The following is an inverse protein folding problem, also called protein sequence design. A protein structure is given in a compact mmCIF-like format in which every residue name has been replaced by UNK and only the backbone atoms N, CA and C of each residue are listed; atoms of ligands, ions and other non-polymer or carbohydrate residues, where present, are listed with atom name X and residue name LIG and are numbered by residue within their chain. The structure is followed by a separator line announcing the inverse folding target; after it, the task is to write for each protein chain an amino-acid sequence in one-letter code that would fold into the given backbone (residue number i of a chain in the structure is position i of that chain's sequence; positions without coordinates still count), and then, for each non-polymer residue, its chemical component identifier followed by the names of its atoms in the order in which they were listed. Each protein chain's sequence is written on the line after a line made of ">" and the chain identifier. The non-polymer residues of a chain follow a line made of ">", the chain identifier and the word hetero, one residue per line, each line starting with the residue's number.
data_IF_460159632250
#
_entry.id   IF_460159632250
#
_cell.length_a   1.000
_cell.length_b   1.000
_cell.length_c   1.000
_cell.angle_alpha   90.00
_cell.angle_beta   90.00
_cell.angle_gamma   90.00
#
_symmetry.space_group_name_H-M   'P 1'
#
loop_
_entity.id
_entity.type
_entity.pdbx_description
1 polymer ?
#
# COMPACT_ATOMS: atom_id res chain seq x y z
N UNK A 1 -51.15 -20.16 -2.75
CA UNK A 1 -49.42 -20.23 -2.99
C UNK A 1 -48.49 -19.19 -4.07
N UNK A 2 -49.04 -18.22 -4.88
CA UNK A 2 -48.20 -17.26 -5.71
C UNK A 2 -48.20 -16.06 -4.35
N UNK A 3 -48.94 -15.54 -3.04
CA UNK A 3 -48.49 -14.83 -2.01
C UNK A 3 -47.35 -15.55 -1.31
N UNK A 4 -47.00 -16.75 -1.36
CA UNK A 4 -45.98 -17.28 -0.40
C UNK A 4 -44.88 -17.13 -0.93
N UNK A 5 -44.70 -17.32 -2.38
CA UNK A 5 -43.64 -17.46 -2.94
C UNK A 5 -43.30 -15.41 -3.18
N UNK A 6 -44.09 -14.66 -3.21
CA UNK A 6 -43.59 -13.11 -3.24
C UNK A 6 -43.05 -12.77 -1.91
N UNK A 7 -43.73 -13.31 -0.75
CA UNK A 7 -43.48 -12.60 0.60
C UNK A 7 -41.97 -13.40 0.82
N UNK A 8 -41.48 -14.93 -0.08
CA UNK A 8 -40.05 -15.44 0.06
C UNK A 8 -39.01 -14.83 -0.55
N UNK A 9 -39.54 -14.31 -2.17
CA UNK A 9 -38.63 -13.69 -2.66
C UNK A 9 -38.24 -12.77 -1.99
N UNK A 10 -39.10 -11.68 -1.70
CA UNK A 10 -38.79 -10.83 -0.95
C UNK A 10 -37.53 -10.43 0.29
N UNK A 11 -38.09 -11.88 0.80
CA UNK A 11 -37.09 -11.82 2.33
C UNK A 11 -35.80 -12.53 1.58
N UNK A 12 -35.50 -13.03 0.61
CA UNK A 12 -33.96 -13.32 -0.09
C UNK A 12 -33.39 -11.98 -0.63
N UNK A 13 -34.37 -11.68 -0.95
CA UNK A 13 -33.85 -10.12 -1.98
C UNK A 13 -33.24 -9.35 -0.90
N UNK A 14 -34.34 -8.53 0.62
CA UNK A 14 -33.78 -8.04 1.79
C UNK A 14 -32.97 -8.54 2.32
N UNK A 15 -32.20 -10.04 2.15
CA UNK A 15 -31.17 -10.77 3.28
C UNK A 15 -29.96 -10.38 2.08
N UNK A 16 -30.10 -11.04 1.24
CA UNK A 16 -28.92 -10.62 0.14
C UNK A 16 -28.51 -9.24 0.28
N UNK A 17 -29.20 -8.42 -0.17
CA UNK A 17 -28.83 -6.98 -0.24
C UNK A 17 -28.41 -6.81 1.25
N UNK A 18 -28.50 -7.08 2.46
CA UNK A 18 -28.41 -6.81 4.13
C UNK A 18 -26.97 -7.73 3.80
N UNK A 19 -26.88 -8.54 3.46
CA UNK A 19 -25.54 -9.59 3.18
C UNK A 19 -24.49 -8.81 2.57
N UNK A 20 -24.79 -8.03 1.55
CA UNK A 20 -24.20 -7.50 0.39
C UNK A 20 -23.80 -5.54 1.43
N UNK A 21 -24.71 -5.22 1.79
CA UNK A 21 -24.84 -3.87 2.68
C UNK A 21 -23.40 -4.20 3.93
N UNK A 22 -23.59 -5.38 4.55
CA UNK A 22 -22.60 -5.65 6.21
C UNK A 22 -21.01 -5.99 5.33
N UNK A 23 -21.44 -6.66 3.88
CA UNK A 23 -19.87 -7.07 3.44
C UNK A 23 -19.21 -5.89 2.58
N UNK A 24 -19.73 -5.21 2.17
CA UNK A 24 -19.30 -3.32 1.70
C UNK A 24 -18.71 -2.92 2.68
N UNK A 25 -19.56 -3.08 4.44
CA UNK A 25 -19.50 -2.45 5.26
C UNK A 25 -17.92 -2.73 6.17
N UNK A 26 -17.96 -3.97 6.19
CA UNK A 26 -16.79 -4.88 6.58
C UNK A 26 -15.42 -4.32 5.81
N UNK A 27 -15.11 -4.44 4.35
CA UNK A 27 -14.51 -4.13 3.37
C UNK A 27 -14.37 -2.97 2.79
N UNK A 28 -15.05 -1.44 3.03
CA UNK A 28 -15.21 -0.54 3.20
C UNK A 28 -13.44 0.14 2.59
N UNK A 29 -13.23 0.03 3.82
CA UNK A 29 -11.65 0.59 3.98
C UNK A 29 -10.62 -0.06 2.17
N UNK A 30 -10.65 -1.40 2.65
CA UNK A 30 -10.46 -2.25 1.43
C UNK A 30 -10.50 -1.44 -0.23
N UNK A 31 -11.60 -0.93 -0.22
CA UNK A 31 -12.46 -0.82 -1.43
C UNK A 31 -11.78 0.59 -1.38
N UNK A 32 -11.68 1.34 -0.76
CA UNK A 32 -11.80 2.93 -0.79
C UNK A 32 -10.09 3.35 -1.03
N UNK A 33 -9.14 2.08 -0.67
CA UNK A 33 -8.23 2.61 -1.15
C UNK A 33 -7.61 2.36 -2.17
N UNK A 34 -8.82 1.79 -3.11
CA UNK A 34 -8.53 1.51 -4.11
C UNK A 34 -8.51 2.53 -5.73
N UNK A 35 -9.20 3.42 -4.83
CA UNK A 35 -9.05 5.14 -5.62
C UNK A 35 -7.86 5.69 -5.57
N UNK A 36 -7.32 6.16 -4.31
CA UNK A 36 -5.79 6.88 -4.21
C UNK A 36 -4.85 5.70 -4.95
N UNK A 37 -4.85 4.32 -4.78
CA UNK A 37 -4.05 3.23 -5.29
C UNK A 37 -3.99 3.36 -7.01
N UNK A 38 -5.26 3.76 -7.60
CA UNK A 38 -6.06 3.86 -9.03
C UNK A 38 -4.90 5.48 -9.64
N UNK A 39 -5.43 6.47 -8.65
CA UNK A 39 -5.23 7.47 -9.17
C UNK A 39 -3.39 7.49 -9.14
N UNK A 40 -2.38 7.05 -7.95
CA UNK A 40 -1.48 7.42 -8.10
C UNK A 40 -0.69 6.54 -9.39
N UNK A 41 -1.24 5.25 -9.56
CA UNK A 41 -0.32 5.24 -10.96
C UNK A 41 -1.15 5.92 -12.55
N UNK A 42 -2.15 6.22 -12.30
CA UNK A 42 -2.57 7.50 -13.55
C UNK A 42 -2.04 8.66 -13.57
N UNK A 43 -2.10 9.31 -12.30
CA UNK A 43 -1.47 10.16 -12.34
C UNK A 43 -0.22 10.67 -12.01
N UNK A 44 0.38 9.77 -11.24
CA UNK A 44 1.96 9.93 -11.01
C UNK A 44 3.02 9.28 -12.04
N UNK A 45 2.60 8.45 -12.89
CA UNK A 45 3.49 7.54 -13.56
C UNK A 45 3.03 8.10 -14.97
N UNK A 46 2.00 8.90 -15.64
CA UNK A 46 2.10 9.93 -16.69
C UNK A 46 2.89 10.93 -17.37
N UNK A 47 3.65 11.14 -16.11
CA UNK A 47 4.12 12.04 -16.36
C UNK A 47 5.79 11.86 -16.47
N UNK A 48 6.18 10.69 -15.37
CA UNK A 48 7.25 10.19 -15.17
C UNK A 48 8.01 9.45 -16.42
N UNK A 49 7.21 9.19 -17.65
CA UNK A 49 7.36 8.50 -19.02
C UNK A 49 8.09 9.97 -19.78
N UNK A 50 7.54 11.02 -19.62
CA UNK A 50 7.99 11.94 -20.70
C UNK A 50 9.21 12.45 -20.36
N UNK A 51 9.45 12.74 -18.68
CA UNK A 51 10.89 13.12 -18.57
C UNK A 51 11.98 12.06 -18.61
N UNK A 52 11.85 10.90 -18.69
CA UNK A 52 12.79 9.78 -18.49
C UNK A 52 13.06 9.89 -20.53
N UNK A 53 12.53 10.53 -21.30
CA UNK A 53 12.66 9.96 -22.49
C UNK A 53 13.43 11.65 -23.02
N UNK A 54 13.29 12.33 -21.88
CA UNK A 54 14.44 13.84 -22.07
C UNK A 54 15.44 13.31 -21.14
N UNK A 55 16.56 12.42 -21.80
CA UNK A 55 17.86 12.58 -21.30
C UNK A 55 18.83 13.61 -22.09
N UNK A 56 19.47 14.71 -21.22
CA UNK A 56 20.05 15.32 -21.76
C UNK A 56 21.13 14.73 -22.71
N UNK A 57 21.15 15.06 -23.91
CA UNK A 57 22.48 14.44 -25.16
C UNK A 57 24.04 15.41 -24.31
N UNK A 58 24.61 14.10 -23.64
CA UNK A 58 26.22 14.29 -23.54
C UNK A 58 26.69 14.04 -25.33
N UNK A 59 26.86 15.04 -26.11
CA UNK A 59 26.80 14.66 -27.40
C UNK A 59 26.52 14.84 -28.93
N UNK A 60 25.29 15.50 -28.25
CA UNK A 60 24.18 15.35 -29.80
C UNK A 60 24.05 14.69 -30.90
N UNK A 61 24.03 13.34 -30.30
CA UNK A 61 24.30 12.49 -31.62
C UNK A 61 23.19 11.16 -30.40
N UNK A 62 22.15 10.71 -31.54
CA UNK A 62 21.84 9.49 -30.81
C UNK A 62 20.05 9.96 -31.60
N UNK A 63 19.38 8.66 -31.94
CA UNK A 63 18.03 8.66 -32.25
C UNK A 63 17.69 9.12 -30.83
N UNK A 64 16.34 9.54 -30.63
CA UNK A 64 15.74 9.95 -29.72
C UNK A 64 15.21 8.75 -29.22
N UNK A 65 15.51 7.99 -28.09
CA UNK A 65 14.71 6.52 -27.96
C UNK A 65 13.78 7.60 -26.92
N UNK A 66 12.16 7.87 -27.29
CA UNK A 66 10.93 8.38 -26.67
C UNK A 66 11.17 7.13 -25.49
N UNK A 67 11.10 7.65 -24.61
CA UNK A 67 10.80 6.39 -23.17
C UNK A 67 9.71 5.57 -23.65
N UNK A 68 9.71 3.88 -23.77
CA UNK A 68 8.43 3.12 -24.20
C UNK A 68 7.55 3.83 -22.62
N UNK A 69 6.81 4.17 -23.26
CA UNK A 69 5.19 3.97 -22.34
C UNK A 69 4.87 2.57 -21.99
N UNK A 70 5.89 1.95 -21.36
CA UNK A 70 4.97 0.41 -21.06
C UNK A 70 5.06 1.00 -19.11
N UNK A 71 4.17 0.30 -19.21
CA UNK A 71 4.08 -0.49 -17.98
C UNK A 71 4.71 -0.95 -16.62
N UNK A 72 4.81 -0.54 -15.65
CA UNK A 72 6.49 -0.26 -15.35
C UNK A 72 5.71 -1.46 -13.75
N UNK A 73 6.40 -2.67 -13.49
CA UNK A 73 6.04 -3.68 -12.94
C UNK A 73 6.33 -2.55 -11.32
N UNK A 74 7.56 -1.73 -11.18
CA UNK A 74 7.21 -0.78 -10.01
C UNK A 74 5.58 0.02 -9.54
N UNK A 75 5.38 0.17 -10.32
CA UNK A 75 3.69 0.71 -10.29
C UNK A 75 2.91 0.05 -9.67
N UNK A 76 2.30 -0.96 -10.62
CA UNK A 76 1.30 -1.75 -10.55
C UNK A 76 1.65 -3.55 -9.30
N UNK A 77 2.84 -3.53 -9.28
CA UNK A 77 3.10 -4.08 -8.18
C UNK A 77 2.66 -3.83 -6.63
N UNK A 78 3.07 -3.02 -6.26
CA UNK A 78 2.31 -2.39 -5.19
C UNK A 78 1.21 -2.62 -4.46
N UNK A 79 0.74 -2.00 -5.36
CA UNK A 79 -0.89 -1.91 -6.36
C UNK A 79 -1.81 -3.79 -5.84
N UNK A 80 -1.17 -4.40 -6.74
CA UNK A 80 -1.85 -5.68 -6.50
C UNK A 80 -1.26 -6.46 -4.85
N UNK A 81 0.12 -5.78 -4.60
CA UNK A 81 0.51 -6.87 -3.03
C UNK A 81 -0.72 -6.09 -2.23
N UNK A 82 -0.99 -5.12 -2.37
CA UNK A 82 -1.36 -4.51 -1.33
C UNK A 82 -3.34 -5.04 -1.57
N UNK A 83 -3.53 -4.91 -2.63
CA UNK A 83 -5.24 -5.61 -3.28
C UNK A 83 -4.86 -6.79 -2.26
N UNK A 84 -4.34 -7.58 -2.48
CA UNK A 84 -4.03 -9.63 -1.71
C UNK A 84 -4.17 -9.04 0.00
N UNK A 85 -3.25 -8.04 0.54
CA UNK A 85 -3.71 -8.04 1.64
C UNK A 85 -5.08 -7.15 2.13
N UNK A 86 -5.24 -6.10 1.31
CA UNK A 86 -6.36 -5.60 2.46
C UNK A 86 -7.87 -6.52 2.48
N UNK A 87 -7.94 -7.77 1.31
CA UNK A 87 -8.67 -8.50 1.49
C UNK A 87 -8.45 -9.55 2.14
N UNK A 88 -7.07 -10.19 2.39
CA UNK A 88 -7.01 -11.16 3.51
C UNK A 88 -7.11 -10.62 5.09
N UNK A 89 -6.21 -9.70 5.44
CA UNK A 89 -5.90 -9.20 6.62
C UNK A 89 -6.75 -8.36 7.44
N UNK A 90 -7.44 -8.62 8.29
CA UNK A 90 -8.62 -8.42 9.13
C UNK A 90 -7.92 -6.63 9.26
N UNK A 91 -8.91 -5.25 9.82
CA UNK A 91 -8.78 -4.89 10.64
C UNK A 91 -7.78 -4.62 11.56
N UNK A 92 -6.83 -3.67 11.93
CA UNK A 92 -6.91 -2.21 11.57
C UNK A 92 -6.01 -2.43 10.03
N UNK A 93 -5.13 -2.95 9.68
CA UNK A 93 -5.20 -3.27 8.06
C UNK A 93 -4.88 -2.57 7.56
N UNK A 94 -6.44 -2.67 6.78
CA UNK A 94 -7.15 -1.97 5.79
C UNK A 94 -7.01 -0.31 5.84
N UNK A 95 -7.12 -0.14 7.08
CA UNK A 95 -7.56 1.45 7.55
C UNK A 95 -5.94 2.20 7.47
N UNK A 96 -5.05 1.93 7.95
CA UNK A 96 -4.01 1.93 8.28
C UNK A 96 -3.40 2.30 6.28
N UNK A 97 -3.62 1.33 5.67
CA UNK A 97 -3.20 1.27 4.42
C UNK A 97 -3.90 2.09 3.60
N UNK A 98 -5.07 2.26 3.57
CA UNK A 98 -5.81 3.37 3.27
C UNK A 98 -5.48 4.93 3.60
N UNK A 99 -4.71 5.16 4.62
CA UNK A 99 -4.04 6.73 5.19
C UNK A 99 -2.90 6.54 4.36
N UNK A 100 -2.12 5.30 4.16
CA UNK A 100 -0.95 5.15 3.67
C UNK A 100 -0.86 5.91 1.73
N UNK A 101 -2.20 5.14 1.50
CA UNK A 101 -2.55 4.94 -0.40
C UNK A 101 -2.74 6.82 0.02
N UNK A 102 -3.30 7.42 0.76
CA UNK A 102 -4.05 8.99 0.80
C UNK A 102 -2.97 9.58 0.48
N UNK A 103 -1.37 8.99 1.51
CA UNK A 103 -0.54 10.17 1.62
C UNK A 103 0.45 9.89 0.73
N UNK A 104 0.57 8.39 -0.01
CA UNK A 104 1.46 8.35 -1.22
C UNK A 104 0.77 8.81 -2.47
N UNK A 105 -0.26 9.26 -2.32
CA UNK A 105 -1.16 10.66 -3.30
C UNK A 105 -0.60 11.87 -2.92
N UNK A 106 -1.31 12.15 -2.03
CA UNK A 106 -1.16 13.75 -1.71
C UNK A 106 0.27 14.62 -1.47
N UNK A 107 1.21 13.14 -1.52
CA UNK A 107 2.42 13.85 -0.82
C UNK A 107 3.22 14.38 -1.74
N UNK A 108 2.87 13.60 -3.24
CA UNK A 108 4.08 13.68 -3.92
C UNK A 108 3.23 14.64 -5.34
N UNK A 109 2.01 14.74 -5.22
CA UNK A 109 1.30 15.97 -6.02
C UNK A 109 1.57 17.46 -4.87
N UNK A 110 1.72 17.48 -4.05
CA UNK A 110 2.11 18.74 -3.00
C UNK A 110 3.65 18.86 -3.58
N UNK A 111 4.25 18.20 -3.52
CA UNK A 111 6.08 18.55 -4.04
C UNK A 111 6.00 18.04 -5.33
N UNK A 112 6.27 18.38 -6.46
CA UNK A 112 6.13 17.98 -7.46
C UNK A 112 7.82 17.75 -7.78
N UNK A 113 8.69 18.34 -7.12
CA UNK A 113 9.98 18.71 -7.72
C UNK A 113 10.32 17.08 -7.17
N UNK A 114 9.87 16.14 -5.95
CA UNK A 114 10.63 15.22 -5.71
C UNK A 114 9.85 13.74 -5.80
N UNK A 115 8.84 14.58 -6.95
CA UNK A 115 7.60 13.81 -7.22
C UNK A 115 8.00 11.80 -7.47
N UNK A 116 9.16 11.80 -8.33
CA UNK A 116 9.37 10.57 -8.70
C UNK A 116 9.65 9.84 -7.97
N UNK A 117 10.84 10.49 -6.61
CA UNK A 117 11.60 9.52 -5.84
C UNK A 117 10.51 9.11 -5.01
N UNK A 118 9.86 10.21 -4.24
CA UNK A 118 8.98 10.07 -3.60
C UNK A 118 7.66 9.05 -3.72
N UNK A 119 7.00 9.24 -4.49
CA UNK A 119 6.16 8.19 -5.36
C UNK A 119 6.76 6.66 -4.89
N UNK A 120 7.77 6.89 -5.58
CA UNK A 120 8.58 5.12 -5.74
C UNK A 120 8.63 4.38 -4.33
N UNK A 121 9.44 5.54 -3.15
CA UNK A 121 9.82 5.30 -2.10
C UNK A 121 8.43 5.03 -1.18
N UNK A 122 7.37 5.62 -1.64
CA UNK A 122 6.10 5.56 -0.69
C UNK A 122 5.26 4.27 -1.14
N UNK A 123 5.45 4.14 -2.11
CA UNK A 123 4.75 2.89 -2.80
C UNK A 123 5.61 1.69 -2.54
N UNK A 124 7.24 1.77 -2.68
CA UNK A 124 7.36 0.31 -1.54
C UNK A 124 7.45 0.53 -0.06
N UNK A 125 7.23 1.27 0.70
CA UNK A 125 6.61 1.09 1.86
C UNK A 125 6.11 0.31 1.84
N UNK A 126 4.08 0.80 1.11
CA UNK A 126 3.08 -0.13 1.19
C UNK A 126 3.35 -1.21 0.51
N UNK A 127 4.34 -1.77 0.13
CA UNK A 127 4.23 -2.97 -0.86
C UNK A 127 5.04 -3.82 0.34
N UNK A 128 6.10 -3.28 0.98
CA UNK A 128 6.52 -3.89 2.18
C UNK A 128 5.71 -4.04 3.77
N UNK A 129 4.78 -3.34 3.84
CA UNK A 129 3.77 -3.29 4.63
C UNK A 129 2.71 -4.46 4.05
N UNK A 130 2.48 -4.51 2.88
CA UNK A 130 1.12 -5.70 2.67
C UNK A 130 2.04 -6.66 2.20
N UNK A 131 3.68 -6.97 2.36
CA UNK A 131 4.22 -8.17 2.60
C UNK A 131 3.94 -8.90 4.02
N UNK A 132 4.42 -7.82 4.70
CA UNK A 132 4.06 -8.13 6.51
C UNK A 132 2.84 -8.71 7.14
N UNK A 133 1.95 -8.10 6.43
CA UNK A 133 -0.13 -8.18 6.72
C UNK A 133 0.03 -9.60 6.52
N UNK A 134 0.44 -9.90 5.15
CA UNK A 134 0.22 -11.25 4.35
C UNK A 134 1.53 -12.27 5.27
N UNK A 135 2.26 -12.16 5.14
CA UNK A 135 3.22 -12.90 6.17
C UNK A 135 2.88 -13.19 7.50
N UNK A 136 2.05 -12.40 8.16
CA UNK A 136 1.18 -12.33 9.44
C UNK A 136 -0.20 -12.99 9.28
N UNK A 137 -0.85 -12.61 8.40
CA UNK A 137 -1.67 -13.74 8.19
C UNK A 137 -2.11 -15.17 7.71
N UNK A 138 -0.50 -15.67 6.90
CA UNK A 138 0.28 -16.98 7.18
C UNK A 138 0.67 -17.52 8.22
N UNK A 139 1.46 -16.65 8.76
CA UNK A 139 1.84 -17.58 10.23
C UNK A 139 0.64 -17.88 11.17
N UNK A 140 -0.61 -16.97 11.67
CA UNK A 140 -1.61 -16.89 11.59
C UNK A 140 -2.84 -18.32 11.77
N UNK A 141 -2.51 -18.11 10.34
CA UNK A 141 -3.83 -19.70 9.64
C UNK A 141 -2.45 -20.79 9.65
N UNK A 142 -1.09 -20.74 9.65
CA UNK A 142 -0.17 -21.67 9.38
C UNK A 142 -0.80 -22.89 10.48
N UNK A 143 -0.92 -24.35 10.47
CA UNK A 143 -0.33 -25.38 11.41
C UNK A 143 -0.10 -26.53 10.31
N UNK A 144 0.83 -27.15 11.73
CA UNK A 144 1.44 -28.29 11.60
C UNK A 144 0.92 -29.30 10.83
N UNK A 145 0.71 -30.08 10.05
CA UNK A 145 0.45 -31.67 9.59
C UNK A 145 0.52 -32.61 11.15
N UNK A 146 -0.30 -33.35 11.12
CA UNK A 146 0.45 -34.24 12.16
C UNK A 146 1.66 -35.08 11.90
N UNK A 147 2.08 -35.42 10.45
CA UNK A 147 3.56 -36.25 10.18
C UNK A 147 4.48 -34.92 10.57
N UNK A 148 4.25 -33.38 9.92
CA UNK A 148 4.99 -32.46 10.49
C UNK A 148 5.31 -32.54 12.18
N UNK A 149 4.41 -32.46 12.67
CA UNK A 149 4.23 -32.23 14.50
C UNK A 149 4.84 -33.72 14.54
N UNK A 150 4.40 -34.71 14.42
CA UNK A 150 5.56 -35.67 14.91
C UNK A 150 7.07 -35.60 14.31
N UNK A 151 7.59 -35.36 13.09
CA UNK A 151 8.46 -35.16 13.09
C UNK A 151 9.35 -34.29 13.89
N UNK A 152 8.98 -32.89 14.46
CA UNK A 152 9.54 -32.35 15.20
C UNK A 152 9.36 -33.02 16.82
N UNK A 153 8.15 -33.99 16.95
CA UNK A 153 8.21 -33.93 18.09
C UNK A 153 9.44 -35.27 18.38
N UNK A 154 9.68 -36.50 17.34
CA UNK A 154 11.02 -37.13 17.10
C UNK A 154 12.11 -35.99 17.28
N UNK A 155 12.36 -35.21 16.57
CA UNK A 155 13.77 -34.19 16.77
C UNK A 155 14.29 -33.97 17.99
N UNK A 156 12.87 -33.44 18.99
CA UNK A 156 13.24 -33.09 20.44
C UNK A 156 12.90 -34.12 21.18
N UNK A 157 12.67 -35.22 20.96
CA UNK A 157 12.48 -36.17 21.55
C UNK A 157 11.61 -36.90 22.25
N UNK A 158 10.69 -35.76 22.91
CA UNK A 158 9.55 -35.38 23.24
C UNK A 158 8.14 -35.62 22.74
N UNK A 159 7.11 -36.21 23.56
CA UNK A 159 6.00 -36.54 22.95
C UNK A 159 5.09 -35.47 22.75
N UNK A 160 4.48 -34.74 22.00
CA UNK A 160 3.58 -33.45 21.82
C UNK A 160 4.48 -32.51 21.65
N UNK A 161 5.85 -32.04 21.53
CA UNK A 161 6.61 -31.10 21.54
C UNK A 161 5.97 -30.59 20.58
N UNK A 162 6.35 -31.24 19.05
CA UNK A 162 6.03 -30.81 17.78
C UNK A 162 4.70 -29.38 17.84
N UNK A 163 3.63 -30.27 18.31
CA UNK A 163 2.34 -29.52 18.22
C UNK A 163 3.11 -27.92 19.27
N UNK A 164 3.38 -27.95 20.34
CA UNK A 164 3.79 -27.04 21.38
C UNK A 164 4.75 -25.99 20.89
N UNK A 165 5.46 -26.65 19.70
CA UNK A 165 6.40 -25.42 18.84
C UNK A 165 5.30 -24.87 18.11
N UNK A 166 4.67 -25.58 17.49
CA UNK A 166 3.67 -24.76 16.50
C UNK A 166 2.87 -23.29 17.37
N UNK A 167 2.44 -23.59 18.55
CA UNK A 167 1.82 -23.06 19.13
C UNK A 167 2.78 -21.73 19.88
N UNK A 168 3.76 -22.22 20.45
CA UNK A 168 4.97 -21.18 20.41
C UNK A 168 5.36 -20.02 19.80
N UNK A 169 5.55 -20.81 18.61
CA UNK A 169 6.45 -19.78 17.79
C UNK A 169 5.14 -18.75 17.48
N UNK A 170 3.53 -19.32 17.31
CA UNK A 170 2.70 -18.41 16.73
C UNK A 170 2.49 -17.14 17.93
N UNK A 171 2.19 -17.76 19.44
CA UNK A 171 2.21 -16.94 20.78
C UNK A 171 3.36 -15.79 21.11
N UNK A 172 4.57 -16.48 20.52
CA UNK A 172 5.26 -15.14 20.32
C UNK A 172 5.61 -14.27 19.95
N UNK A 173 5.50 -14.85 17.80
CA UNK A 173 5.73 -13.95 17.09
C UNK A 173 4.40 -13.10 17.05
N UNK A 174 3.27 -13.53 17.01
CA UNK A 174 1.81 -12.95 16.67
C UNK A 174 1.80 -11.16 17.05
N UNK A 175 2.47 -11.37 19.04
CA UNK A 175 2.40 -10.15 18.97
C UNK A 175 3.15 -8.81 18.52
N UNK A 176 4.08 -9.28 18.87
CA UNK A 176 5.68 -8.44 17.88
C UNK A 176 4.91 -7.86 16.69
N UNK A 177 4.69 -8.83 15.65
CA UNK A 177 4.30 -8.78 14.79
C UNK A 177 2.90 -7.77 14.53
N UNK A 178 2.08 -7.94 15.09
CA UNK A 178 0.98 -7.33 15.64
C UNK A 178 1.57 -5.86 15.90
N UNK A 179 2.45 -5.22 16.91
CA UNK A 179 2.96 -4.37 17.36
C UNK A 179 3.70 -3.41 16.23
N UNK A 180 4.41 -4.07 15.49
CA UNK A 180 5.43 -3.60 14.15
C UNK A 180 4.34 -2.98 13.12
N UNK A 181 2.93 -4.33 13.02
CA UNK A 181 2.28 -3.72 11.58
C UNK A 181 1.31 -2.40 12.29
N UNK A 182 0.96 -2.60 13.02
CA UNK A 182 -0.13 -1.30 13.68
C UNK A 182 0.07 -0.22 14.03
N UNK A 183 2.06 0.02 14.66
CA UNK A 183 2.14 1.14 15.27
C UNK A 183 3.62 1.62 14.66
N UNK A 184 4.57 0.29 14.79
CA UNK A 184 5.88 0.91 14.27
C UNK A 184 6.41 1.10 13.27
N UNK A 185 5.73 0.06 11.92
CA UNK A 185 5.96 0.35 10.61
C UNK A 185 5.26 1.60 10.20
N UNK A 186 3.95 1.73 10.45
CA UNK A 186 2.83 2.83 10.29
C UNK A 186 3.37 4.20 10.71
N UNK A 187 4.04 4.40 11.69
CA UNK A 187 4.32 5.61 12.22
C UNK A 187 5.95 5.64 11.69
N UNK A 188 6.53 5.12 11.37
CA UNK A 188 7.86 4.77 9.88
C UNK A 188 7.58 5.81 8.85
N UNK A 189 6.86 5.24 8.52
CA UNK A 189 6.01 5.56 7.35
C UNK A 189 5.36 7.36 7.35
N UNK A 190 4.38 7.50 8.07
CA UNK A 190 4.20 8.97 8.39
C UNK A 190 4.88 10.01 8.60
N UNK A 191 6.09 9.49 9.66
CA UNK A 191 7.22 9.49 10.27
C UNK A 191 8.08 10.49 8.56
N UNK A 192 8.29 9.57 7.67
CA UNK A 192 9.11 9.84 6.55
C UNK A 192 8.09 11.11 5.67
N UNK A 193 6.56 10.94 5.52
CA UNK A 193 5.60 11.72 5.47
C UNK A 193 5.68 13.01 5.59
N UNK A 194 5.78 13.04 7.16
CA UNK A 194 5.63 14.28 7.64
C UNK A 194 7.36 15.02 7.45
N UNK A 195 8.14 14.43 7.78
CA UNK A 195 9.69 14.98 7.47
C UNK A 195 9.56 15.55 6.13
N UNK A 196 9.37 14.94 4.98
CA UNK A 196 9.30 15.88 3.75
C UNK A 196 8.56 16.83 3.42
N UNK A 197 7.32 16.84 4.36
CA UNK A 197 6.20 18.26 4.26
C UNK A 197 6.52 18.73 4.97
N UNK A 198 6.99 18.93 6.60
CA UNK A 198 7.63 19.83 7.39
C UNK A 198 9.32 20.58 6.46
N UNK A 199 10.35 19.75 5.49
CA UNK A 199 11.42 20.13 4.92
C UNK A 199 10.82 21.55 4.08
N UNK A 200 9.88 21.27 3.26
CA UNK A 200 9.03 21.50 2.30
C UNK A 200 8.02 22.70 2.42
N UNK A 201 7.82 23.29 3.70
CA UNK A 201 6.85 23.74 4.01
C UNK A 201 6.24 24.87 3.59
N UNK A 202 7.65 25.33 3.11
CA UNK A 202 7.31 27.15 1.66
C UNK A 202 6.95 27.09 0.22
N UNK A 203 7.33 25.56 -0.08
CA UNK A 203 6.57 25.00 -1.34
C UNK A 203 5.16 24.42 -1.42
N UNK A 204 4.44 23.74 -0.15
CA UNK A 204 3.09 23.40 0.15
C UNK A 204 1.92 24.88 0.08
N UNK A 205 2.74 25.84 0.57
CA UNK A 205 1.98 27.18 0.46
C UNK A 205 1.21 27.79 -1.11
N UNK A 206 2.42 27.80 -1.96
CA UNK A 206 2.46 27.46 -3.17
C UNK A 206 2.34 26.69 -4.33
N UNK A 207 1.65 25.80 -3.98
CA UNK A 207 2.17 24.23 -5.04
C UNK A 207 1.66 24.21 -6.44
N UNK A 208 1.36 25.42 -6.91
CA UNK A 208 0.82 25.86 -8.24
C UNK A 208 1.91 26.13 -9.34
N UNK A 209 2.63 27.18 -8.44
CA UNK A 209 4.09 27.45 -9.37
C UNK A 209 4.93 26.92 -10.20
N UNK A 210 4.72 27.26 -11.16
CA UNK A 210 5.92 26.39 -12.15
C UNK A 210 7.45 26.80 -11.76
N UNK A 211 7.90 25.28 -12.27
CA UNK A 211 9.52 25.10 -12.28
C UNK A 211 10.39 26.74 -12.44
N UNK A 212 9.89 27.16 -13.58
CA UNK A 212 10.24 28.33 -14.54
C UNK A 212 10.06 29.88 -13.05
N UNK A 213 8.82 30.07 -13.08
CA UNK A 213 8.65 31.04 -11.72
C UNK A 213 9.03 30.40 -10.53
N UNK A 214 9.64 29.13 -10.28
CA UNK A 214 9.95 29.26 -8.79
C UNK A 214 11.96 29.44 -8.72
N UNK A 215 12.25 28.89 -9.98
CA UNK A 215 13.64 29.76 -10.36
C UNK A 215 14.07 31.06 -10.70
N UNK A 216 13.07 31.72 -11.26
CA UNK A 216 12.36 33.14 -11.71
C UNK A 216 12.71 33.94 -9.82
N UNK A 217 11.52 33.28 -8.86
CA UNK A 217 12.10 34.21 -7.78
C UNK A 217 13.47 33.66 -6.91
N UNK A 218 14.29 32.46 -6.98
CA UNK A 218 15.14 32.13 -6.40
C UNK A 218 16.79 32.59 -7.11
N UNK A 219 16.22 33.40 -8.32
CA UNK A 219 17.23 33.91 -9.19
C UNK A 219 17.26 35.85 -8.45
N UNK A 220 15.99 35.96 -8.14
CA UNK A 220 15.85 37.25 -8.04
C UNK A 220 15.72 37.61 -6.45
N UNK A 221 15.86 36.39 -5.77
CA UNK A 221 16.71 36.64 -3.88
C UNK A 221 18.46 36.95 -3.88
N UNK A 222 18.72 36.47 -5.19
CA UNK A 222 20.09 36.81 -4.78
C UNK A 222 20.82 37.85 -5.14
N UNK A 223 19.42 38.90 -6.14
CA UNK A 223 20.05 40.00 -6.75
C UNK A 223 19.55 41.13 -5.64
N UNK A 224 19.23 40.91 -4.30
CA UNK A 224 18.91 41.75 -3.12
C UNK A 224 20.21 41.69 -2.38
#
# INVERSE_FOLDING_TARGET
>A
MFWITLKDTLIYWLNGLLALTYWLAAHWAALASLLPAGACIWLLDGHLTRVAGERSRRYGRGVVQLARTGFSPASWLPALLWLLAAWLVPAPVPYIGLAMWLAALILPLALPLEKRFLTHRLRWFIAAYAGLGLGFWLLARYSLSMTQAAAWSQLFQAAGSGEALGWSVRSTAAPYLALILWVVYPLTYFGVVAQHALQNRGLLVSPWLSAQQRLADVRARGEA
#
